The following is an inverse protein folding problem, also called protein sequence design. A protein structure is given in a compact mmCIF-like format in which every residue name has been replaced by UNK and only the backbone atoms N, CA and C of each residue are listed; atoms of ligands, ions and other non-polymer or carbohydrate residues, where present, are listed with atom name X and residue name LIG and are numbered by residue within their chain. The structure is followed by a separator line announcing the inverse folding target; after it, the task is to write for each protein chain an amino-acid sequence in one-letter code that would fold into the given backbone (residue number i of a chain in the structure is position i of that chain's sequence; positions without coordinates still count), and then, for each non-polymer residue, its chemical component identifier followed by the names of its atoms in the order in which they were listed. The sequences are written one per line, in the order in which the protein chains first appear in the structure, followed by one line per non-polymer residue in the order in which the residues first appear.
data_IF_756497329946
#
_entry.id   IF_756497329946
#
_cell.length_a   1.000
_cell.length_b   1.000
_cell.length_c   1.000
_cell.angle_alpha   90.00
_cell.angle_beta   90.00
_cell.angle_gamma   90.00
#
_symmetry.space_group_name_H-M   'P 1'
#
loop_
_entity.id
_entity.type
_entity.pdbx_description
1 polymer ?
#
# COMPACT_ATOMS: atom_id res chain seq x y z
N UNK A 1 -15.82 -0.97 -16.91
CA UNK A 1 -16.53 -1.26 -15.57
C UNK A 1 -16.67 -0.33 -14.51
N UNK A 2 -17.47 -0.46 -13.41
CA UNK A 2 -18.05 0.35 -11.90
C UNK A 2 -16.39 -0.28 -11.41
N UNK A 3 -15.85 0.93 -10.65
CA UNK A 3 -14.91 0.78 -10.17
C UNK A 3 -15.24 1.04 -8.63
N UNK A 4 -14.70 0.03 -7.26
CA UNK A 4 -15.18 0.76 -6.25
C UNK A 4 -13.43 1.45 -5.47
N UNK A 5 -13.27 2.36 -5.13
CA UNK A 5 -12.27 2.69 -4.45
C UNK A 5 -12.40 2.79 -3.09
N UNK A 6 -11.09 1.78 -2.83
CA UNK A 6 -11.35 1.27 -1.23
C UNK A 6 -10.03 2.04 -0.49
N UNK A 7 -10.01 2.69 0.75
CA UNK A 7 -9.09 3.87 1.82
C UNK A 7 -8.80 2.76 2.67
N UNK A 8 -7.56 2.09 3.14
CA UNK A 8 -7.36 1.28 4.17
C UNK A 8 -6.42 2.06 4.88
N UNK A 9 -6.09 2.58 6.18
CA UNK A 9 -4.82 2.68 7.27
C UNK A 9 -5.39 2.21 8.48
N UNK A 10 -4.04 1.00 9.25
CA UNK A 10 -4.37 0.12 9.67
C UNK A 10 -2.89 -0.72 10.19
N UNK A 11 -3.11 -0.60 11.55
CA UNK A 11 -1.81 -1.28 12.33
C UNK A 11 -1.66 -2.52 11.63
N UNK A 12 -0.03 -2.31 11.09
CA UNK A 12 1.05 -4.13 10.80
C UNK A 12 0.27 -4.99 11.11
N UNK A 13 0.03 -5.16 12.36
CA UNK A 13 -1.12 -6.87 12.86
C UNK A 13 -2.19 -6.57 11.68
N UNK A 14 -2.95 -5.74 11.68
CA UNK A 14 -4.05 -5.99 10.92
C UNK A 14 -3.76 -6.09 9.28
N UNK A 15 -3.02 -5.72 9.05
CA UNK A 15 -2.68 -6.22 7.40
C UNK A 15 -2.33 -7.58 7.52
N UNK A 16 -0.95 -8.03 8.69
CA UNK A 16 -1.23 -9.25 8.59
C UNK A 16 -1.80 -10.27 9.19
N UNK A 17 -3.25 -10.21 9.56
CA UNK A 17 -4.84 -10.56 10.05
C UNK A 17 -5.82 -10.67 8.91
N UNK A 18 -5.44 -9.76 7.80
CA UNK A 18 -6.43 -9.98 6.23
C UNK A 18 -5.75 -9.53 5.41
N UNK A 19 -4.76 -10.99 5.13
CA UNK A 19 -3.84 -11.11 3.76
C UNK A 19 -4.88 -12.04 2.86
N UNK A 20 -6.62 -12.20 3.55
CA UNK A 20 -7.09 -13.07 2.81
C UNK A 20 -8.69 -12.23 2.39
N UNK A 21 -8.29 -10.52 2.58
CA UNK A 21 -9.11 -9.43 1.96
C UNK A 21 -9.91 -9.91 1.10
N UNK A 22 -9.22 -9.54 -0.28
CA UNK A 22 -9.78 -10.54 -1.54
C UNK A 22 -10.14 -11.54 -1.91
N UNK A 23 -9.98 -12.24 -1.25
CA UNK A 23 -10.02 -13.88 -1.87
C UNK A 23 -11.85 -14.45 -2.29
N UNK A 24 -12.35 -14.05 -1.17
CA UNK A 24 -13.69 -13.58 -1.44
C UNK A 24 -14.91 -12.88 -2.57
N UNK A 25 -14.15 -11.90 -2.91
CA UNK A 25 -14.62 -11.08 -3.54
C UNK A 25 -15.48 -11.82 -4.61
N UNK A 26 -16.37 -11.08 -5.57
CA UNK A 26 -16.91 -10.85 -6.46
C UNK A 26 -16.26 -10.89 -7.91
N UNK A 27 -16.16 -11.86 -8.69
CA UNK A 27 -15.14 -11.70 -9.58
C UNK A 27 -16.16 -11.12 -10.82
N UNK A 28 -17.45 -11.47 -10.85
CA UNK A 28 -18.36 -10.39 -11.54
C UNK A 28 -18.86 -9.19 -11.21
N UNK A 29 -18.37 -8.47 -10.33
CA UNK A 29 -18.54 -7.40 -9.66
C UNK A 29 -17.69 -6.86 -10.15
N UNK A 30 -17.87 -5.04 -9.38
CA UNK A 30 -17.10 -3.67 -10.27
C UNK A 30 -15.44 -4.48 -8.95
N UNK A 31 -14.74 -3.54 -10.12
CA UNK A 31 -13.12 -4.02 -9.84
C UNK A 31 -12.89 -3.50 -8.61
N UNK A 32 -11.83 -3.68 -8.11
CA UNK A 32 -11.51 -2.41 -6.91
C UNK A 32 -9.57 -1.60 -7.30
N UNK A 33 -10.12 -0.67 -6.55
CA UNK A 33 -9.16 0.02 -6.50
C UNK A 33 -8.56 0.27 -5.12
N UNK A 34 -7.51 0.07 -5.11
CA UNK A 34 -6.78 0.23 -3.23
C UNK A 34 -6.22 1.72 -3.54
N UNK A 35 -6.94 2.57 -3.49
CA UNK A 35 -6.75 4.31 -4.08
C UNK A 35 -5.80 5.32 -3.02
N UNK A 36 -6.27 4.44 -1.64
CA UNK A 36 -5.28 5.02 -0.37
C UNK A 36 -5.00 3.78 0.57
N UNK A 37 -3.95 3.44 0.73
CA UNK A 37 -3.22 2.45 1.72
C UNK A 37 -1.63 2.91 2.61
N UNK A 38 -2.12 2.38 4.27
CA UNK A 38 -0.64 2.70 4.50
C UNK A 38 -0.73 2.12 6.21
N UNK A 39 0.38 1.82 6.64
CA UNK A 39 0.82 0.78 7.98
C UNK A 39 0.52 1.99 8.68
N UNK A 40 -0.15 2.08 9.63
CA UNK A 40 0.43 3.09 10.83
C UNK A 40 2.16 2.91 11.83
N UNK A 41 2.93 3.52 10.82
CA UNK A 41 4.05 3.33 11.66
C UNK A 41 5.11 3.39 10.31
N UNK A 42 6.27 3.39 10.45
CA UNK A 42 7.57 3.44 9.48
C UNK A 42 8.73 2.43 9.84
N UNK A 43 8.20 1.70 10.73
CA UNK A 43 8.93 0.42 11.21
C UNK A 43 9.56 -0.97 10.07
N UNK A 44 10.27 -1.30 10.17
CA UNK A 44 10.70 -2.70 9.21
C UNK A 44 9.42 -3.61 9.37
N UNK A 45 8.62 -3.79 9.97
CA UNK A 45 7.00 -4.51 10.63
C UNK A 45 6.16 -3.81 9.67
N UNK A 46 6.05 -2.92 10.08
CA UNK A 46 4.96 -2.11 8.55
C UNK A 46 5.46 -2.25 7.45
N UNK A 47 6.71 -2.08 6.97
CA UNK A 47 7.03 -2.64 5.55
C UNK A 47 6.21 -3.85 4.94
N UNK A 48 6.70 -4.84 6.10
CA UNK A 48 6.81 -6.32 5.69
C UNK A 48 4.99 -6.62 5.52
N UNK A 49 4.68 -6.10 6.45
CA UNK A 49 2.93 -6.60 6.21
C UNK A 49 2.04 -5.87 5.14
N UNK A 50 2.55 -4.71 4.75
CA UNK A 50 2.34 -4.36 3.25
C UNK A 50 2.75 -4.91 2.06
N UNK A 51 4.34 -5.14 2.74
CA UNK A 51 4.45 -6.74 1.40
C UNK A 51 3.71 -7.63 1.40
N UNK A 52 3.57 -8.14 2.34
CA UNK A 52 2.77 -9.79 2.62
C UNK A 52 1.29 -9.57 1.72
N UNK A 53 0.36 -7.81 2.16
CA UNK A 53 -0.98 -7.48 1.56
C UNK A 53 -0.71 -7.52 0.27
N UNK A 54 0.57 -6.66 -0.52
CA UNK A 54 0.71 -6.68 -1.59
C UNK A 54 0.95 -7.78 -2.79
N UNK A 55 1.51 -8.70 -1.94
CA UNK A 55 1.52 -10.16 -2.55
C UNK A 55 0.04 -10.99 -3.03
N UNK A 56 -0.49 -10.85 -1.84
CA UNK A 56 -1.90 -11.30 -1.66
C UNK A 56 -2.85 -10.40 -2.74
N UNK A 57 -2.55 -9.36 -2.92
CA UNK A 57 -3.15 -8.10 -3.78
C UNK A 57 -2.68 -8.76 -5.37
N UNK A 58 -1.57 -8.77 -5.78
CA UNK A 58 -1.36 -9.45 -7.33
C UNK A 58 -2.13 -10.86 -7.32
N UNK A 59 -2.02 -11.66 -6.17
CA UNK A 59 -2.39 -12.73 -6.63
C UNK A 59 -3.95 -13.07 -6.72
N UNK A 60 -4.54 -11.44 -6.70
CA UNK A 60 -6.30 -11.55 -6.80
C UNK A 60 -6.19 -10.33 -7.89
N UNK A 61 -5.09 -9.97 -8.76
CA UNK A 61 -5.44 -9.25 -9.42
C UNK A 61 -6.49 -9.17 -10.94
N UNK A 62 -6.95 -10.19 -10.43
CA UNK A 62 -8.11 -10.53 -11.63
C UNK A 62 -9.21 -9.05 -10.44
N UNK A 63 -8.98 -9.41 -9.27
CA UNK A 63 -10.29 -8.14 -9.19
C UNK A 63 -9.64 -6.86 -8.28
N UNK A 64 -8.53 -7.03 -7.96
CA UNK A 64 -7.61 -5.56 -7.72
C UNK A 64 -6.78 -5.25 -8.98
N UNK A 65 -7.93 -3.98 -9.42
CA UNK A 65 -7.30 -3.72 -10.81
C UNK A 65 -6.19 -2.23 -10.70
N UNK A 66 -5.85 -1.58 -9.29
CA UNK A 66 -5.06 -1.07 -8.68
C UNK A 66 -4.65 -0.46 -7.46
N UNK A 67 -3.32 0.10 -7.29
CA UNK A 67 -3.04 0.64 -5.88
C UNK A 67 -2.87 1.21 -5.31
N UNK A 68 -2.69 2.35 -4.48
CA UNK A 68 -2.03 3.84 -4.71
C UNK A 68 -1.08 3.61 -2.60
N UNK A 69 -0.22 3.46 -2.75
CA UNK A 69 0.13 3.94 -1.05
C UNK A 69 -0.10 5.94 -0.76
N UNK A 70 -0.90 6.06 1.02
CA UNK A 70 -0.95 7.50 0.65
C UNK A 70 -0.46 7.51 2.49
N UNK A 71 0.13 8.79 2.42
CA UNK A 71 0.04 9.74 1.81
C UNK A 71 1.66 9.51 0.79
N UNK A 72 1.61 10.70 0.05
CA UNK A 72 2.66 10.29 -0.96
C UNK A 72 4.21 10.82 -0.51
N UNK A 73 4.23 12.09 -0.18
CA UNK A 73 5.32 12.85 0.43
C UNK A 73 5.03 13.68 1.18
N UNK A 74 5.89 13.85 1.81
CA UNK A 74 5.95 15.12 3.35
C UNK A 74 7.40 15.53 3.58
N UNK A 75 7.68 17.03 3.46
CA UNK A 75 8.24 17.79 4.35
C UNK A 75 8.52 17.28 5.68
N UNK A 76 9.90 16.92 5.81
CA UNK A 76 10.37 16.99 7.38
C UNK A 76 10.14 18.35 8.23
N UNK A 77 9.59 18.28 9.38
CA UNK A 77 9.06 19.21 10.01
C UNK A 77 7.75 19.91 9.32
N UNK A 78 7.34 19.59 8.31
CA UNK A 78 5.77 19.99 8.17
C UNK A 78 4.77 19.28 7.16
N UNK A 79 4.52 18.08 8.27
CA UNK A 79 3.52 17.38 7.99
C UNK A 79 2.28 17.03 9.25
N UNK A 80 1.47 17.20 8.86
CA UNK A 80 0.34 16.54 9.39
C UNK A 80 -0.75 14.86 9.58
N UNK A 81 0.83 14.09 8.84
CA UNK A 81 0.46 12.60 8.88
C UNK A 81 1.48 12.41 9.21
N UNK A 82 1.52 10.97 9.78
CA UNK A 82 3.17 10.14 9.62
C UNK A 82 2.20 8.37 9.89
N UNK A 83 2.46 7.80 9.14
CA UNK A 83 3.84 8.18 8.10
C UNK A 83 3.57 8.50 6.95
N UNK A 84 4.16 8.79 5.85
CA UNK A 84 4.39 9.05 4.48
C UNK A 84 5.52 8.31 3.43
N UNK A 85 5.42 7.84 2.78
CA UNK A 85 6.33 7.27 1.74
C UNK A 85 7.46 7.84 1.25
N UNK A 86 7.81 9.40 1.34
CA UNK A 86 8.99 9.75 0.57
C UNK A 86 8.85 11.18 1.17
N UNK A 87 9.49 11.26 2.98
CA UNK A 87 10.58 12.38 2.99
C UNK A 87 11.03 13.33 2.33
N UNK A 88 11.40 14.47 2.64
CA UNK A 88 12.12 15.76 1.78
C UNK A 88 12.29 16.39 2.81
N UNK A 89 13.63 17.60 2.81
CA UNK A 89 13.96 18.81 2.95
C UNK A 89 14.63 19.48 2.26
N UNK A 90 15.60 20.82 2.92
CA UNK A 90 16.20 21.21 1.58
C UNK A 90 17.23 20.57 1.90
N UNK A 91 17.73 19.43 2.52
CA UNK A 91 19.20 18.91 1.83
C UNK A 91 18.93 17.56 1.23
N UNK A 92 18.11 17.05 1.74
CA UNK A 92 17.85 15.71 1.30
C UNK A 92 16.30 14.57 0.68
N UNK A 93 16.13 13.49 0.28
CA UNK A 93 15.35 12.82 0.48
C UNK A 93 15.27 11.45 1.04
N UNK A 94 14.36 10.91 2.06
CA UNK A 94 14.63 9.96 2.83
C UNK A 94 13.11 8.77 2.41
N UNK A 95 13.59 7.93 2.51
CA UNK A 95 13.15 6.79 2.10
C UNK A 95 12.34 5.76 3.39
N UNK A 96 11.56 5.80 4.17
CA UNK A 96 11.07 4.44 5.31
C UNK A 96 11.25 3.31 4.26
N UNK A 97 10.76 2.40 5.24
CA UNK A 97 10.79 0.97 5.13
C UNK A 97 9.92 0.46 3.45
N UNK A 98 9.12 1.40 3.67
CA UNK A 98 7.47 1.27 3.00
C UNK A 98 8.08 1.60 1.30
N UNK A 99 8.57 2.34 1.19
CA UNK A 99 9.51 3.14 0.13
C UNK A 99 9.73 2.19 -0.74
N UNK A 100 10.71 1.19 0.39
CA UNK A 100 11.43 0.23 -0.61
C UNK A 100 10.58 -1.04 -1.21
N UNK A 101 9.57 -1.30 -0.61
CA UNK A 101 8.17 -2.39 -0.80
C UNK A 101 7.62 -2.04 -1.94
N UNK A 102 6.91 -0.26 -2.42
CA UNK A 102 6.61 -0.15 -3.29
C UNK A 102 7.38 0.10 -4.48
N UNK A 103 8.82 0.38 -4.36
CA UNK A 103 9.73 0.39 -5.41
C UNK A 103 9.96 -0.82 -5.97
N UNK A 104 9.78 -2.41 -5.44
CA UNK A 104 10.11 -3.28 -5.48
C UNK A 104 8.62 -3.68 -6.17
N UNK A 105 7.65 -3.60 -5.81
CA UNK A 105 6.47 -4.42 -6.48
C UNK A 105 6.36 -3.33 -7.72
N UNK A 106 6.24 -2.16 -7.73
CA UNK A 106 6.06 -1.27 -9.09
C UNK A 106 7.77 -1.67 -9.74
N UNK A 107 8.26 -2.04 -9.98
CA UNK A 107 9.39 -2.71 -11.09
C UNK A 107 9.31 -4.22 -10.95
N UNK A 108 8.72 -4.81 -10.47
CA UNK A 108 8.90 -6.84 -10.03
C UNK A 108 7.57 -7.20 -10.02
N UNK A 109 6.76 -6.53 -10.77
CA UNK A 109 5.29 -6.76 -10.74
C UNK A 109 4.73 -8.27 -11.05
N UNK A 110 3.67 -9.41 -10.93
CA UNK A 110 3.89 -11.05 -11.62
C UNK A 110 3.33 -9.97 -12.79
N UNK A 111 4.08 -11.01 -13.70
CA UNK A 111 3.12 -11.26 -15.00
C UNK A 111 1.78 -12.46 -14.67
N UNK A 112 0.72 -11.29 -15.28
CA UNK A 112 -0.54 -12.09 -15.19
C UNK A 112 -0.82 -12.87 -16.67
#
# INVERSE_FOLDING_TARGET
MPIVDEHSYQSSSWWFHNLDHYDETDRQGPKVYLGEYGSWGSMLINALSEAAFMSRMELNGDVVAMASYAPLFARNGHHSWNPDLIYFDGEGVYHPYSYWVQMMFGRTAADS
#
